data_IF_679282986463
#
_entry.id   IF_679282986463
#
_cell.length_a   1.000
_cell.length_b   1.000
_cell.length_c   1.000
_cell.angle_alpha   90.00
_cell.angle_beta   90.00
_cell.angle_gamma   90.00
#
_symmetry.space_group_name_H-M   'P 1'
#
loop_
_entity.id
_entity.type
_entity.pdbx_description
1 polymer ?
#
# COMPACT_ATOMS: atom_id res chain seq x y z
N UNK A 1 -8.29 6.42 26.79
CA UNK A 1 -9.32 6.82 25.57
C UNK A 1 -8.89 7.44 24.65
N UNK A 2 -8.20 6.64 24.07
CA UNK A 2 -7.72 7.22 22.50
C UNK A 2 -9.26 7.35 21.56
N UNK A 3 -9.51 8.70 21.09
CA UNK A 3 -10.27 9.16 20.37
C UNK A 3 -9.84 8.54 18.96
N UNK A 4 -10.54 7.27 18.46
CA UNK A 4 -10.76 7.51 17.08
C UNK A 4 -11.54 8.33 16.40
N UNK A 5 -11.09 9.28 15.44
CA UNK A 5 -11.77 10.48 14.86
C UNK A 5 -12.85 9.93 14.05
N UNK A 6 -13.77 10.35 15.08
CA UNK A 6 -15.89 10.25 14.78
C UNK A 6 -15.46 10.49 13.58
N UNK A 7 -16.29 9.08 13.04
CA UNK A 7 -16.40 8.84 11.50
C UNK A 7 -17.60 9.67 10.66
N UNK A 8 -16.97 10.87 10.64
CA UNK A 8 -17.75 12.17 10.44
C UNK A 8 -16.94 12.27 8.64
N UNK A 9 -18.17 13.20 8.13
CA UNK A 9 -17.78 13.17 6.74
C UNK A 9 -16.82 14.16 6.46
N UNK A 10 -16.63 15.53 7.22
CA UNK A 10 -15.62 16.15 7.22
C UNK A 10 -13.41 15.57 7.98
N UNK A 11 -14.18 14.36 8.86
CA UNK A 11 -12.76 13.68 9.24
C UNK A 11 -12.13 12.75 8.13
N UNK A 12 -13.30 12.40 7.26
CA UNK A 12 -12.93 11.57 5.94
C UNK A 12 -12.28 12.43 4.96
N UNK A 13 -12.41 13.18 4.70
CA UNK A 13 -12.13 14.20 3.38
C UNK A 13 -10.82 14.41 4.43
N UNK A 14 -10.37 14.95 5.11
CA UNK A 14 -9.22 15.75 5.72
C UNK A 14 -8.24 14.10 5.47
N UNK A 15 -8.41 13.21 5.98
CA UNK A 15 -7.71 11.60 5.53
C UNK A 15 -7.24 11.35 3.73
N UNK A 16 -8.84 11.54 2.97
CA UNK A 16 -7.81 11.44 1.72
C UNK A 16 -7.13 12.38 1.51
N UNK A 17 -7.33 13.69 1.48
CA UNK A 17 -6.49 15.15 1.27
C UNK A 17 -4.99 14.68 1.68
N UNK A 18 -4.87 14.20 2.38
CA UNK A 18 -3.63 13.73 3.39
C UNK A 18 -2.97 12.66 2.62
N UNK A 19 -3.79 11.00 2.40
CA UNK A 19 -3.87 10.03 1.63
C UNK A 19 -3.05 10.79 0.34
N UNK A 20 -3.30 11.49 -0.37
CA UNK A 20 -3.70 11.63 -2.02
C UNK A 20 -2.37 12.58 -2.00
N UNK A 21 -1.83 13.79 -0.55
CA UNK A 21 -0.62 14.23 -0.92
C UNK A 21 0.39 13.02 -0.51
N UNK A 22 0.23 12.48 0.64
CA UNK A 22 1.41 11.26 0.67
C UNK A 22 1.37 10.15 -0.57
N UNK A 23 0.51 10.22 -1.61
CA UNK A 23 0.69 9.31 -2.86
C UNK A 23 1.13 9.71 -4.05
N UNK A 24 1.11 11.38 -4.02
CA UNK A 24 1.53 11.96 -5.17
C UNK A 24 3.47 11.96 -5.11
N UNK A 25 3.21 12.40 -3.42
CA UNK A 25 5.10 12.24 -3.19
C UNK A 25 5.54 11.03 -3.69
N UNK A 26 4.95 9.30 -3.48
CA UNK A 26 5.27 8.25 -3.38
C UNK A 26 5.47 8.41 -4.66
N UNK A 27 4.60 8.36 -5.60
CA UNK A 27 4.21 8.58 -7.47
C UNK A 27 5.60 9.42 -8.05
N UNK A 28 6.17 10.29 -7.82
CA UNK A 28 7.38 11.18 -7.97
C UNK A 28 8.21 10.39 -7.49
N UNK A 29 8.51 9.83 -6.88
CA UNK A 29 9.60 8.88 -6.37
C UNK A 29 9.77 7.75 -7.03
N UNK A 30 8.66 7.30 -8.04
CA UNK A 30 8.40 5.92 -8.31
C UNK A 30 8.37 4.66 -7.65
N UNK A 31 7.48 5.04 -6.60
CA UNK A 31 7.56 4.17 -5.16
C UNK A 31 5.94 3.53 -5.72
N UNK A 32 5.90 2.20 -5.79
CA UNK A 32 4.87 1.87 -6.06
C UNK A 32 4.24 1.44 -4.98
N UNK A 33 5.06 0.70 -4.25
CA UNK A 33 4.34 0.20 -2.91
C UNK A 33 4.69 1.12 -1.77
N UNK A 34 4.04 1.63 -0.84
CA UNK A 34 4.42 2.68 0.00
C UNK A 34 5.22 2.05 0.80
N UNK A 35 5.96 2.43 2.11
CA UNK A 35 7.05 1.67 2.96
C UNK A 35 6.75 0.96 4.24
N UNK A 36 6.47 -0.33 4.59
CA UNK A 36 6.29 -0.33 5.67
C UNK A 36 4.63 -1.18 5.29
N UNK A 37 4.19 -1.18 4.45
CA UNK A 37 3.05 -2.33 3.90
C UNK A 37 3.26 -3.60 4.05
N UNK A 38 2.47 -4.53 4.70
CA UNK A 38 2.34 -5.89 4.71
C UNK A 38 2.04 -6.73 3.85
N UNK A 39 2.11 -6.83 2.86
CA UNK A 39 1.15 -8.26 1.79
C UNK A 39 1.21 -9.54 1.62
N UNK A 40 2.01 -9.87 3.24
CA UNK A 40 2.30 -11.25 3.35
C UNK A 40 0.98 -12.29 3.74
N UNK A 41 -0.19 -11.38 3.98
CA UNK A 41 -1.28 -12.18 4.60
C UNK A 41 -2.02 -12.17 3.10
N UNK A 42 -1.75 -11.87 2.11
CA UNK A 42 -2.73 -11.87 0.72
C UNK A 42 -2.99 -13.54 0.44
N UNK A 43 -3.57 -14.22 0.69
CA UNK A 43 -3.92 -15.58 0.81
C UNK A 43 -5.04 -15.28 -1.03
N UNK A 44 -4.23 -15.91 -1.68
CA UNK A 44 -4.63 -16.49 -3.82
C UNK A 44 -3.57 -17.00 -4.28
N UNK A 45 -3.96 -17.22 -5.75
CA UNK A 45 -3.01 -17.96 -6.35
C UNK A 45 -1.80 -17.19 -6.67
N UNK A 46 -2.11 -15.65 -6.38
CA UNK A 46 -0.99 -14.26 -7.46
C UNK A 46 -0.40 -14.07 -5.62
N UNK A 47 -0.95 -14.78 -4.61
CA UNK A 47 -0.38 -14.35 -3.37
C UNK A 47 0.58 -15.38 -2.74
N UNK A 48 2.09 -15.16 -2.16
CA UNK A 48 3.23 -16.68 -2.25
C UNK A 48 2.12 -17.82 -1.60
N UNK A 49 2.11 -18.57 -2.61
CA UNK A 49 1.14 -19.87 -2.11
C UNK A 49 2.06 -20.66 -1.02
N UNK A 50 1.70 -21.84 -1.14
CA UNK A 50 1.50 -22.66 0.66
C UNK A 50 3.33 -23.39 0.90
N UNK A 51 4.39 -22.58 0.29
CA UNK A 51 5.45 -22.54 0.72
C UNK A 51 6.02 -21.42 1.26
N UNK A 52 5.63 -20.27 1.40
CA UNK A 52 5.79 -18.64 1.78
C UNK A 52 7.08 -19.11 3.01
N UNK A 53 8.14 -19.18 2.35
CA UNK A 53 9.39 -19.26 3.79
C UNK A 53 8.36 -18.33 5.21
N UNK A 54 8.59 -19.01 5.82
CA UNK A 54 8.02 -18.31 7.48
C UNK A 54 9.33 -17.54 7.90
N UNK A 55 9.21 -16.39 7.56
CA UNK A 55 9.96 -15.27 7.98
C UNK A 55 9.36 -14.91 8.90
N UNK A 56 10.18 -15.14 10.18
CA UNK A 56 9.93 -14.55 11.81
C UNK A 56 8.75 -13.68 11.98
N UNK A 57 7.69 -13.50 12.72
CA UNK A 57 7.13 -12.16 13.21
C UNK A 57 8.31 -11.14 13.09
N UNK A 58 9.39 -11.51 14.16
CA UNK A 58 10.07 -10.23 14.02
C UNK A 58 10.87 -9.83 13.09
N UNK A 59 11.11 -11.00 12.69
CA UNK A 59 12.38 -10.26 11.14
C UNK A 59 11.37 -9.11 10.42
N UNK A 60 10.04 -10.17 9.80
CA UNK A 60 8.76 -9.41 8.91
C UNK A 60 8.80 -7.47 9.64
N UNK A 61 8.68 -7.43 11.38
CA UNK A 61 8.90 -6.11 12.07
C UNK A 61 9.81 -5.24 11.59
N UNK A 62 11.35 -6.18 11.21
CA UNK A 62 12.44 -5.54 11.21
C UNK A 62 12.39 -4.47 9.93
N UNK A 63 11.78 -5.46 8.74
CA UNK A 63 11.97 -5.35 7.77
C UNK A 63 10.90 -4.21 6.88
N UNK A 64 9.63 -3.76 7.57
CA UNK A 64 8.71 -2.96 7.75
C UNK A 64 9.25 -1.70 8.43
N UNK A 65 9.82 -1.84 9.23
CA UNK A 65 10.33 -0.53 10.24
C UNK A 65 11.95 -0.17 9.40
N UNK A 66 12.47 -0.93 8.63
CA UNK A 66 13.59 -0.02 7.88
C UNK A 66 12.98 0.65 6.83
N UNK A 67 11.91 -0.35 6.04
CA UNK A 67 11.36 0.32 4.89
C UNK A 67 10.89 1.96 5.20
N UNK A 68 9.74 1.79 6.86
CA UNK A 68 9.59 2.92 6.98
C UNK A 68 10.60 3.96 7.40
N UNK A 69 11.58 3.74 7.81
CA UNK A 69 12.87 4.69 8.22
C UNK A 69 13.64 5.16 6.56
N UNK A 70 13.78 4.68 5.58
CA UNK A 70 13.88 5.49 4.41
C UNK A 70 12.96 5.74 3.13
N UNK A 71 12.14 5.78 3.99
CA UNK A 71 10.60 6.75 3.43
C UNK A 71 11.11 8.22 2.70
N UNK A 72 11.55 8.64 1.65
CA UNK A 72 11.59 10.09 1.22
C UNK A 72 10.35 11.19 1.75
N UNK A 73 8.89 10.10 2.05
CA UNK A 73 7.68 11.05 2.32
C UNK A 73 7.26 11.02 3.54
N UNK A 74 8.02 10.96 4.09
CA UNK A 74 8.20 10.77 5.81
C UNK A 74 6.94 11.76 6.33
N UNK A 75 7.27 13.30 6.07
CA UNK A 75 6.71 14.35 6.57
C UNK A 75 4.81 14.26 6.13
N UNK A 76 4.55 13.74 4.68
CA UNK A 76 3.24 13.74 4.42
C UNK A 76 2.53 12.10 4.74
N UNK A 77 3.60 10.95 5.39
CA UNK A 77 3.28 10.12 5.80
C UNK A 77 2.49 10.28 7.15
N UNK A 78 3.42 11.14 8.25
CA UNK A 78 2.91 11.03 9.47
C UNK A 78 1.83 11.93 9.40
N UNK A 79 1.62 13.08 8.59
CA UNK A 79 0.16 13.55 8.59
C UNK A 79 -1.10 12.48 7.69
N UNK A 80 -0.65 11.47 7.03
CA UNK A 80 -1.50 10.59 6.47
C UNK A 80 -1.88 9.83 7.72
N UNK A 81 -1.21 9.00 9.19
CA UNK A 81 -1.15 8.08 9.50
C UNK A 81 -1.89 8.75 11.04
N UNK A 82 -1.82 10.17 11.21
CA UNK A 82 -2.62 10.82 11.92
C UNK A 82 -3.79 11.59 12.05
N UNK A 83 -4.25 11.71 10.62
CA UNK A 83 -5.82 12.24 10.14
C UNK A 83 -6.35 11.06 9.74
N UNK A 84 -5.91 9.57 9.56
CA UNK A 84 -6.86 8.56 9.17
C UNK A 84 -6.82 7.38 10.00
N UNK A 85 -7.60 6.22 10.36
CA UNK A 85 -7.60 5.24 10.60
C UNK A 85 -6.65 4.20 10.91
N UNK A 86 -5.67 3.74 11.45
CA UNK A 86 -4.15 2.83 10.75
C UNK A 86 -5.09 1.76 9.78
N UNK A 87 -6.30 1.27 10.82
CA UNK A 87 -6.82 0.16 9.40
C UNK A 87 -7.22 0.51 7.80
N UNK A 88 -7.69 1.86 8.01
CA UNK A 88 -7.75 2.40 6.47
C UNK A 88 -6.66 2.95 5.70
N UNK A 89 -5.88 2.86 6.88
CA UNK A 89 -4.18 3.15 6.54
C UNK A 89 -3.66 2.15 5.78
N UNK A 90 -3.75 0.72 6.76
CA UNK A 90 -3.33 -0.35 5.83
C UNK A 90 -4.22 -0.81 4.66
N UNK A 91 -5.60 -0.79 4.87
CA UNK A 91 -6.48 -1.09 3.95
C UNK A 91 -6.04 -0.55 2.16
N UNK A 92 -6.04 1.09 2.55
CA UNK A 92 -5.33 1.78 1.20
C UNK A 92 -4.31 1.41 0.98
N UNK A 93 -3.19 1.02 1.32
CA UNK A 93 -1.73 1.10 1.05
C UNK A 93 -1.55 -0.38 0.46
N UNK A 94 -2.43 -1.60 0.70
CA UNK A 94 -2.65 -2.60 -0.03
C UNK A 94 -3.15 -2.51 -0.85
N UNK A 95 -4.37 -1.75 -1.39
CA UNK A 95 -5.24 -1.78 -2.34
C UNK A 95 -4.27 -1.11 -3.43
N UNK A 96 -3.26 -0.03 -2.88
CA UNK A 96 -2.35 0.67 -4.11
C UNK A 96 -1.87 -0.71 -4.56
N UNK A 97 -0.81 -1.30 -4.19
CA UNK A 97 -0.22 -2.63 -4.28
C UNK A 97 -0.87 -3.62 -5.22
N UNK A 98 -2.42 -3.61 -4.90
CA UNK A 98 -3.32 -4.79 -5.47
C UNK A 98 -3.80 -3.90 -6.89
N UNK A 99 -3.78 -2.96 -7.14
CA UNK A 99 -4.28 -1.88 -8.23
C UNK A 99 -3.63 -1.72 -9.44
N UNK A 100 -2.39 -1.54 -8.88
CA UNK A 100 -1.08 -1.47 -9.89
C UNK A 100 -0.91 -3.10 -10.05
N UNK A 101 -0.74 -4.23 -9.70
CA UNK A 101 -0.69 -5.72 -10.02
C UNK A 101 -1.58 -5.68 -11.16
N UNK A 102 -2.69 -5.34 -10.65
CA UNK A 102 -3.94 -5.83 -11.21
C UNK A 102 -3.89 -4.89 -12.74
N UNK A 103 -3.18 -4.15 -12.95
CA UNK A 103 -2.94 -3.05 -14.04
C UNK A 103 -2.06 -3.63 -14.83
N UNK A 104 -0.62 -3.90 -14.18
CA UNK A 104 0.37 -4.84 -15.04
C UNK A 104 -0.45 -6.18 -15.49
N UNK A 105 -0.97 -7.05 -14.78
CA UNK A 105 -1.49 -8.60 -15.45
C UNK A 105 -2.69 -7.97 -16.58
N UNK A 106 -3.57 -7.22 -16.23
CA UNK A 106 -4.29 -6.60 -18.05
C UNK A 106 -3.20 -5.92 -19.10
N UNK A 107 -2.54 -5.59 -18.83
CA UNK A 107 -1.35 -5.10 -19.65
C UNK A 107 -0.46 -5.85 -20.51
N UNK A 108 -0.17 -7.34 -19.99
CA UNK A 108 0.39 -7.73 -20.34
C UNK A 108 -0.69 -8.56 -20.70
N UNK A 109 -1.75 -8.96 -20.50
CA UNK A 109 -3.08 -10.20 -20.97
C UNK A 109 -3.08 -9.09 -22.49
N UNK A 110 -3.79 -7.73 -22.09
CA UNK A 110 -3.41 -7.12 -24.16
C UNK A 110 -2.83 -7.20 -24.75
N UNK A 111 -1.30 -7.24 -24.50
CA UNK A 111 -0.16 -6.97 -25.21
C UNK A 111 -0.30 -8.87 -25.95
N UNK A 112 -0.36 -9.79 -24.99
CA UNK A 112 -0.38 -11.29 -25.54
C UNK A 112 -1.20 -11.44 -26.81
N UNK A 113 -2.95 -10.96 -26.54
CA UNK A 113 -3.92 -11.00 -27.67
C UNK A 113 -3.17 -10.02 -28.81
N UNK A 114 -2.62 -8.44 -28.71
CA UNK A 114 -2.55 -8.28 -29.47
C UNK A 114 -0.90 -8.64 -30.28
N UNK A 115 -0.28 -9.49 -30.01
CA UNK A 115 0.84 -10.63 -30.65
C UNK A 115 0.59 -11.49 -31.44
N UNK A 116 -0.59 -12.02 -30.97
CA UNK A 116 -1.21 -13.38 -31.77
C UNK A 116 -2.50 -12.91 -32.95
N UNK A 117 -2.74 -11.59 -33.14
CA UNK A 117 -3.43 -11.22 -34.24
C UNK A 117 -3.47 -10.41 -35.20
N UNK A 118 -1.36 -10.68 -34.91
CA UNK A 118 -0.62 -9.92 -35.95
C UNK A 118 0.26 -11.16 -36.77
#
# INVERSE_FOLDING_TARGET
MSQTPSVSRSSRQLCWESRDSYYACLTSHKILAPPGTDMSDTKGPLGRGGFAEKTSPEERARILAEQRANDPCTPQRDAYEKNCAQSWVDYFNKRRILDERQKQFYAEAEARVAAQNK
#
